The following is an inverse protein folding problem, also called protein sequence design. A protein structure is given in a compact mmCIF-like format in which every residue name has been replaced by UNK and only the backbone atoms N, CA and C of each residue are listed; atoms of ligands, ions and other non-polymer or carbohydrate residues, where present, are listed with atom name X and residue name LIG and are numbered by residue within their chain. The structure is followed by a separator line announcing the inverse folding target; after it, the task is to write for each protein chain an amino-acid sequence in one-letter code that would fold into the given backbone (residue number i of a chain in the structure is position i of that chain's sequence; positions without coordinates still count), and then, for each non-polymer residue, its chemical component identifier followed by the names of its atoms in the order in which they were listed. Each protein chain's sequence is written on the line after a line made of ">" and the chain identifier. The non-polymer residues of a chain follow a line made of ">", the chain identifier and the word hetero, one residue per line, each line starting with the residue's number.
data_IF_401015602909
#
_entry.id   IF_401015602909
#
_cell.length_a   1.000
_cell.length_b   1.000
_cell.length_c   1.000
_cell.angle_alpha   90.00
_cell.angle_beta   90.00
_cell.angle_gamma   90.00
#
_symmetry.space_group_name_H-M   'P 1'
#
loop_
_entity.id
_entity.type
_entity.pdbx_description
1 polymer ?
#
# COMPACT_ATOMS: atom_id res chain seq x y z
N UNK A 1 -6.16 -29.86 -13.53
CA UNK A 1 -5.19 -28.96 -12.61
C UNK A 1 -5.97 -27.51 -12.22
N UNK A 2 -6.22 -27.20 -10.55
CA UNK A 2 -6.32 -26.40 -10.35
C UNK A 2 -5.20 -25.24 -10.78
N UNK A 3 -6.08 -23.89 -11.26
CA UNK A 3 -5.63 -23.00 -11.90
C UNK A 3 -5.18 -21.62 -10.68
N UNK A 4 -4.81 -21.49 -10.41
CA UNK A 4 -4.36 -20.06 -8.98
C UNK A 4 -5.64 -19.27 -8.97
N UNK A 5 -6.13 -19.15 -7.36
CA UNK A 5 -7.51 -18.53 -6.86
C UNK A 5 -6.86 -17.50 -6.17
N UNK A 6 -6.80 -16.13 -6.56
CA UNK A 6 -6.24 -14.86 -5.90
C UNK A 6 -7.74 -14.07 -6.08
N UNK A 7 -8.37 -13.82 -4.60
CA UNK A 7 -9.31 -12.96 -4.60
C UNK A 7 -9.16 -11.78 -3.90
N UNK A 8 -9.07 -10.51 -4.87
CA UNK A 8 -9.38 -9.41 -4.57
C UNK A 8 -10.47 -9.08 -3.16
N UNK A 9 -10.40 -8.78 -2.00
CA UNK A 9 -10.97 -8.28 -1.36
C UNK A 9 -12.09 -6.96 -0.48
N UNK A 10 -10.49 -5.99 -1.32
CA UNK A 10 -10.25 -4.47 -0.70
C UNK A 10 -9.65 -3.74 -0.78
N UNK A 11 -9.42 -2.53 -1.15
CA UNK A 11 -8.83 -1.33 -1.34
C UNK A 11 -8.18 -1.13 -0.16
N UNK A 12 -6.55 -1.66 0.45
CA UNK A 12 -5.97 -0.85 1.57
C UNK A 12 -5.49 0.11 1.29
N UNK A 13 -4.93 0.50 0.44
CA UNK A 13 -3.69 2.45 0.41
C UNK A 13 -3.12 2.52 -1.03
N UNK A 14 -3.12 3.59 -0.98
CA UNK A 14 -2.56 4.29 -2.54
C UNK A 14 -1.46 5.40 -1.90
N UNK A 15 -0.19 5.39 -2.87
CA UNK A 15 1.00 6.10 -1.77
C UNK A 15 1.10 7.43 -3.28
N UNK A 16 1.23 8.21 -2.90
CA UNK A 16 1.20 9.39 -3.53
C UNK A 16 2.73 10.17 -3.07
N UNK A 17 3.32 10.71 -4.16
CA UNK A 17 4.45 11.43 -4.25
C UNK A 17 3.99 13.19 -3.88
N UNK A 18 4.86 13.52 -2.99
CA UNK A 18 4.06 15.07 -2.89
C UNK A 18 5.95 15.77 -2.29
N UNK A 19 5.31 16.80 -3.00
CA UNK A 19 6.55 18.05 -2.97
C UNK A 19 6.55 18.45 -1.36
N UNK A 20 6.27 18.45 -0.35
CA UNK A 20 6.06 18.68 0.95
C UNK A 20 4.83 18.48 1.67
N UNK A 21 5.26 16.71 2.40
CA UNK A 21 4.74 16.01 3.61
C UNK A 21 3.41 17.22 4.35
N UNK A 22 4.75 17.99 5.13
CA UNK A 22 3.73 18.97 6.16
C UNK A 22 2.82 19.75 5.27
N UNK A 23 2.55 20.63 4.15
CA UNK A 23 1.57 21.07 3.18
C UNK A 23 0.65 20.07 3.06
N UNK A 24 0.86 18.92 2.64
CA UNK A 24 0.29 17.64 2.07
C UNK A 24 -0.72 17.32 3.05
N UNK A 25 -0.09 16.69 4.28
CA UNK A 25 -0.96 17.31 5.91
C UNK A 25 -1.59 18.19 6.28
N UNK A 26 -1.03 19.24 5.97
CA UNK A 26 -2.28 20.32 6.68
C UNK A 26 -3.98 20.34 5.40
N UNK A 27 -3.63 19.80 4.52
CA UNK A 27 -4.97 19.93 3.67
C UNK A 27 -5.79 18.35 3.29
N UNK A 28 -4.91 17.38 4.00
CA UNK A 28 -6.00 16.44 4.08
C UNK A 28 -6.42 16.71 5.61
N UNK A 29 -5.70 16.78 6.38
CA UNK A 29 -6.28 17.10 8.10
C UNK A 29 -6.82 18.06 8.35
N UNK A 30 -6.56 19.00 7.75
CA UNK A 30 -7.68 20.24 7.72
C UNK A 30 -8.74 20.35 6.78
N UNK A 31 -8.88 20.93 5.86
CA UNK A 31 -10.15 21.16 4.97
C UNK A 31 -11.21 19.74 5.14
N UNK A 32 -10.23 18.70 4.63
CA UNK A 32 -11.22 17.26 4.19
C UNK A 32 -11.08 16.50 5.57
N UNK A 33 -10.56 17.09 6.72
CA UNK A 33 -10.21 16.29 8.26
C UNK A 33 -10.51 15.25 8.52
N UNK A 34 -9.47 14.26 7.12
CA UNK A 34 -9.29 12.80 7.49
C UNK A 34 -8.17 12.71 8.97
N UNK A 35 -7.77 11.83 9.25
CA UNK A 35 -7.24 11.64 10.46
C UNK A 35 -5.90 10.98 10.48
N UNK A 36 -5.39 11.69 11.30
CA UNK A 36 -3.39 11.34 11.08
C UNK A 36 -3.44 10.02 11.17
N UNK A 37 -2.57 9.52 10.39
CA UNK A 37 -1.57 7.67 10.60
C UNK A 37 0.02 8.18 10.80
N UNK A 38 0.18 7.64 12.15
CA UNK A 38 1.78 7.76 12.29
C UNK A 38 2.40 9.05 12.09
N UNK A 39 1.89 10.14 11.75
CA UNK A 39 2.12 11.72 11.67
C UNK A 39 3.64 12.13 12.64
N UNK A 40 3.06 11.88 13.93
CA UNK A 40 4.11 12.27 14.91
C UNK A 40 5.42 11.60 14.95
N UNK A 41 5.12 9.72 14.85
CA UNK A 41 6.33 8.77 14.56
C UNK A 41 7.33 9.37 13.46
N UNK A 42 6.88 9.83 12.37
CA UNK A 42 7.13 10.73 11.01
C UNK A 42 8.03 11.31 11.45
N UNK A 43 7.08 12.78 12.33
CA UNK A 43 7.89 13.85 12.88
C UNK A 43 9.27 13.55 13.54
N UNK A 44 9.00 12.71 14.51
CA UNK A 44 10.00 12.07 15.47
C UNK A 44 11.30 11.21 14.38
N UNK A 45 11.13 10.64 13.14
CA UNK A 45 11.97 10.07 12.76
C UNK A 45 11.89 8.46 13.09
N UNK A 46 10.79 8.30 13.25
CA UNK A 46 10.51 6.87 13.82
C UNK A 46 10.09 5.70 12.76
N UNK A 47 9.81 6.55 11.72
CA UNK A 47 8.84 6.00 10.50
C UNK A 47 9.51 6.50 9.15
N UNK A 48 9.56 6.25 8.18
CA UNK A 48 9.66 6.91 6.56
C UNK A 48 9.06 7.68 6.51
N UNK A 49 7.87 7.45 6.67
CA UNK A 49 6.67 8.56 5.87
C UNK A 49 5.24 8.47 6.92
N UNK A 50 4.30 9.39 6.69
CA UNK A 50 2.85 9.43 7.77
C UNK A 50 1.85 9.22 6.38
N UNK A 51 0.77 8.56 6.94
CA UNK A 51 -0.50 8.25 6.25
C UNK A 51 -1.43 9.21 6.56
N UNK A 52 -2.39 9.42 5.84
CA UNK A 52 -4.07 9.98 6.23
C UNK A 52 -5.08 9.02 6.36
N UNK A 53 -5.83 8.54 7.03
CA UNK A 53 -6.89 7.49 7.14
C UNK A 53 -8.32 8.12 6.34
N UNK A 54 -8.32 7.50 5.19
CA UNK A 54 -9.78 7.79 4.38
C UNK A 54 -11.15 6.94 5.27
N UNK A 55 -10.31 5.91 5.37
CA UNK A 55 -11.97 5.18 6.03
C UNK A 55 -11.33 3.62 7.13
N UNK A 56 -11.89 2.93 7.97
CA UNK A 56 -11.26 1.93 8.53
C UNK A 56 -10.04 0.87 7.44
N UNK A 57 -10.57 1.01 6.84
CA UNK A 57 -9.80 -0.32 6.21
C UNK A 57 -8.82 0.36 5.05
N UNK A 58 -8.90 1.73 4.87
CA UNK A 58 -8.15 2.54 3.61
C UNK A 58 -7.10 3.57 3.94
N UNK A 59 -5.72 3.70 3.94
CA UNK A 59 -5.06 4.92 4.17
C UNK A 59 -4.63 5.32 2.88
N UNK A 60 -3.89 6.66 2.49
CA UNK A 60 -2.90 7.67 1.76
C UNK A 60 -1.90 7.60 2.09
N UNK A 61 -0.84 6.70 1.89
CA UNK A 61 0.84 7.32 2.60
C UNK A 61 1.08 8.73 1.39
N UNK A 62 1.94 9.36 2.43
CA UNK A 62 2.55 10.33 1.75
C UNK A 62 4.33 10.16 1.68
N UNK A 63 4.51 10.17 0.57
CA UNK A 63 6.05 10.22 0.39
C UNK A 63 6.43 11.11 -0.23
N UNK A 64 7.69 11.97 0.70
CA UNK A 64 8.07 13.09 -0.12
C UNK A 64 9.17 12.96 -1.44
N UNK A 65 8.95 13.27 -2.62
CA UNK A 65 9.27 12.79 -3.62
C UNK A 65 9.73 13.99 -4.73
N UNK A 66 10.34 14.01 -5.99
CA UNK A 66 9.49 14.76 -6.68
C UNK A 66 8.51 14.00 -7.75
N UNK A 67 7.75 15.06 -8.38
CA UNK A 67 6.44 14.78 -9.07
C UNK A 67 7.03 14.33 -10.55
N UNK A 68 6.86 13.27 -11.27
CA UNK A 68 7.56 13.21 -12.17
C UNK A 68 6.12 12.47 -13.25
N UNK A 69 6.76 12.01 -14.27
CA UNK A 69 5.13 11.14 -14.95
C UNK A 69 4.70 10.38 -14.16
N UNK A 70 4.68 9.26 -13.01
CA UNK A 70 3.98 8.63 -12.34
C UNK A 70 4.43 9.20 -11.02
N UNK A 71 3.05 10.13 -10.50
CA UNK A 71 2.29 10.61 -9.46
C UNK A 71 2.28 9.60 -8.23
N UNK A 72 1.44 8.69 -8.76
CA UNK A 72 1.31 7.49 -7.39
C UNK A 72 2.65 6.58 -7.75
N UNK A 73 3.21 6.18 -6.63
CA UNK A 73 4.28 4.99 -6.62
C UNK A 73 3.52 3.80 -6.60
N UNK A 74 2.40 3.57 -5.94
CA UNK A 74 1.60 2.46 -6.21
C UNK A 74 0.46 2.01 -5.59
N UNK A 75 -0.53 0.83 -5.95
CA UNK A 75 -1.51 1.02 -5.41
C UNK A 75 -1.93 -0.42 -4.29
N UNK A 76 -2.51 -0.49 -3.28
CA UNK A 76 -1.74 -1.95 -2.81
C UNK A 76 -3.65 -2.26 -2.69
N UNK A 77 -3.75 -3.49 -2.90
CA UNK A 77 -5.25 -4.45 -2.86
C UNK A 77 -5.05 -5.59 -1.93
N UNK A 78 -5.71 -5.10 -1.21
CA UNK A 78 -6.56 -6.78 -0.19
C UNK A 78 -6.73 -7.87 -0.70
N UNK A 79 -6.24 -9.41 -0.54
CA UNK A 79 -6.47 -10.34 -1.02
C UNK A 79 -6.53 -11.23 -0.07
N UNK A 80 -7.33 -12.53 0.06
CA UNK A 80 -7.56 -13.44 0.47
C UNK A 80 -6.47 -14.07 1.17
N UNK A 81 -6.18 -14.39 2.20
CA UNK A 81 -5.14 -15.24 3.09
C UNK A 81 -4.42 -16.52 1.93
N UNK A 82 -3.30 -17.04 1.31
CA UNK A 82 -3.05 -17.37 0.44
C UNK A 82 -1.53 -17.51 0.72
N UNK A 83 -0.64 -18.75 0.25
CA UNK A 83 0.78 -19.19 -0.04
C UNK A 83 1.49 -18.03 -0.97
N UNK A 84 1.79 -17.21 -0.77
CA UNK A 84 2.37 -16.49 -1.88
C UNK A 84 3.64 -17.20 -2.87
N UNK A 85 4.32 -18.04 -1.80
CA UNK A 85 5.01 -19.10 -2.79
C UNK A 85 3.95 -19.58 -4.32
N UNK A 86 2.94 -19.81 -4.10
CA UNK A 86 2.13 -20.86 -5.25
C UNK A 86 1.83 -19.19 -6.25
N UNK A 87 1.62 -18.12 -5.91
CA UNK A 87 1.47 -16.67 -6.74
C UNK A 87 3.11 -17.41 -7.59
N UNK A 88 3.83 -16.70 -6.99
CA UNK A 88 5.20 -16.97 -7.45
C UNK A 88 5.64 -18.01 -8.67
N UNK A 89 5.35 -19.32 -7.97
CA UNK A 89 5.51 -19.96 -8.82
C UNK A 89 4.73 -20.73 -9.94
N UNK A 90 3.17 -19.75 -10.00
CA UNK A 90 2.09 -19.91 -11.28
C UNK A 90 3.07 -19.33 -12.32
N UNK A 91 4.08 -18.32 -12.47
CA UNK A 91 4.09 -17.40 -13.38
C UNK A 91 3.09 -16.35 -14.12
N UNK A 92 2.33 -16.16 -13.37
CA UNK A 92 1.41 -15.39 -13.71
C UNK A 92 1.61 -14.15 -13.82
N UNK A 93 2.12 -13.69 -12.84
CA UNK A 93 2.41 -12.40 -12.28
C UNK A 93 4.31 -11.94 -12.60
N UNK A 94 4.13 -11.06 -13.40
CA UNK A 94 5.58 -10.41 -12.74
C UNK A 94 5.85 -9.92 -11.46
N UNK A 95 6.64 -10.26 -10.92
CA UNK A 95 7.29 -10.17 -9.47
C UNK A 95 7.70 -8.90 -9.47
N UNK A 96 8.16 -8.38 -8.56
CA UNK A 96 9.30 -6.75 -9.00
C UNK A 96 9.63 -7.27 -7.20
N UNK A 97 9.15 -7.87 -6.21
CA UNK A 97 9.15 -7.20 -5.07
C UNK A 97 8.84 -8.44 -3.77
N UNK A 98 9.04 -8.85 -3.04
CA UNK A 98 8.45 -10.01 -1.59
C UNK A 98 8.31 -10.88 -1.84
N UNK A 99 7.75 -12.15 -1.04
CA UNK A 99 6.86 -11.94 -0.58
C UNK A 99 7.78 -11.35 0.81
N UNK A 100 6.94 -10.17 1.85
CA UNK A 100 7.73 -10.00 2.94
C UNK A 100 6.35 -9.01 3.61
N UNK A 101 6.67 -8.71 5.29
CA UNK A 101 5.64 -8.30 5.77
C UNK A 101 6.30 -6.84 5.46
N UNK A 102 4.69 -5.70 5.31
CA UNK A 102 4.94 -4.70 4.78
C UNK A 102 3.63 -3.72 6.21
N UNK A 103 3.93 -2.53 6.09
CA UNK A 103 2.77 -1.94 7.27
C UNK A 103 1.52 -1.24 5.99
N UNK A 104 0.57 -1.55 6.52
CA UNK A 104 -0.58 -1.17 5.77
C UNK A 104 -1.85 -0.31 6.63
N UNK A 105 -2.97 -0.27 6.09
CA UNK A 105 -4.15 0.44 6.46
C UNK A 105 -4.30 -0.12 8.14
N UNK A 106 -4.59 -1.59 8.17
CA UNK A 106 -4.50 -2.27 9.09
C UNK A 106 -3.42 -2.98 9.96
N UNK A 107 -2.26 -2.11 9.87
CA UNK A 107 -0.96 -3.03 10.25
C UNK A 107 -0.28 -3.86 9.30
N UNK A 108 0.49 -4.14 9.96
CA UNK A 108 1.28 -5.33 9.38
C UNK A 108 0.76 -6.04 8.58
N UNK A 109 0.72 -6.57 6.93
CA UNK A 109 0.64 -7.29 6.47
C UNK A 109 1.69 -8.28 5.42
N UNK A 110 0.98 -9.66 5.06
CA UNK A 110 2.34 -10.01 3.84
C UNK A 110 1.15 -9.87 2.85
N UNK A 111 2.98 -9.19 1.94
CA UNK A 111 2.69 -8.49 0.87
C UNK A 111 3.53 -9.42 -0.42
N UNK A 112 2.99 -8.69 -1.80
CA UNK A 112 3.74 -9.14 -2.90
C UNK A 112 3.51 -8.25 -3.88
N UNK A 113 4.42 -7.56 -4.22
CA UNK A 113 4.89 -6.51 -5.33
C UNK A 113 4.83 -7.53 -6.50
N UNK A 114 3.92 -6.78 -7.72
CA UNK A 114 3.24 -7.12 -8.93
C UNK A 114 3.55 -6.14 -10.21
N UNK A 115 3.57 -6.29 -11.30
CA UNK A 115 3.19 -5.35 -12.35
C UNK A 115 2.16 -5.57 -13.03
N UNK A 116 1.43 -4.45 -13.42
CA UNK A 116 0.31 -4.78 -14.43
C UNK A 116 0.46 -4.86 -15.78
N UNK A 117 0.35 -4.52 -16.61
CA UNK A 117 0.11 -4.92 -18.23
C UNK A 117 1.04 -3.64 -18.37
N UNK A 118 0.96 -2.55 -18.34
CA UNK A 118 2.03 -0.80 -18.08
C UNK A 118 2.95 -0.67 -17.71
N UNK A 119 2.65 -1.72 -16.93
CA UNK A 119 4.34 -1.52 -15.78
C UNK A 119 3.98 -0.23 -14.53
N UNK A 120 2.34 -0.66 -14.01
CA UNK A 120 2.07 -0.07 -12.97
C UNK A 120 2.59 -1.19 -11.54
N UNK A 121 2.92 -0.69 -10.77
CA UNK A 121 2.98 -1.32 -9.25
C UNK A 121 2.04 -1.63 -8.64
N UNK A 122 1.82 -2.86 -8.47
CA UNK A 122 0.55 -3.42 -7.59
C UNK A 122 0.95 -4.41 -6.20
N UNK A 123 0.71 -3.80 -4.90
CA UNK A 123 1.05 -4.54 -4.13
C UNK A 123 -0.55 -4.76 -3.43
N UNK A 124 0.02 -6.62 -3.63
CA UNK A 124 -1.07 -7.34 -2.92
C UNK A 124 -1.18 -8.36 -1.73
N UNK A 125 -1.79 -7.87 -0.98
CA UNK A 125 -1.42 -8.36 0.54
C UNK A 125 -2.65 -8.82 1.01
N UNK A 126 -2.37 -9.88 1.90
CA UNK A 126 -3.18 -10.37 3.08
C UNK A 126 -2.84 -10.34 4.66
N UNK A 127 -3.97 -10.47 5.47
CA UNK A 127 -3.82 -9.59 6.98
C UNK A 127 -3.94 -11.58 7.89
N UNK A 128 -3.06 -11.24 8.69
CA UNK A 128 -3.11 -12.72 9.31
C UNK A 128 -4.96 -12.72 9.93
N UNK A 129 -4.86 -11.28 10.56
CA UNK A 129 -6.35 -11.72 10.71
C UNK A 129 -7.92 -11.74 10.53
N UNK A 130 -7.57 -12.21 9.06
CA UNK A 130 -8.34 -12.77 7.97
C UNK A 130 -8.03 -13.99 7.63
N UNK A 131 -7.42 -14.86 8.22
CA UNK A 131 -6.82 -16.19 7.89
C UNK A 131 -8.05 -17.10 8.49
#
# INVERSE_FOLDING_TARGET
>A
MKGLILRVIGFDHLVLNVSDIERSLAFYLGPLGLEPVRVEEWRAGKVPFPSVRVSPGTIIDLFERPRGESNVDHICLVVEPLDWQEVVDSGIFTVVDGPGSRFGARGDGESLYVLDPDGNTVELRWYRQDA
#
